data_IF_049748629995
#
_entry.id   IF_049748629995
#
_cell.length_a   1.000
_cell.length_b   1.000
_cell.length_c   1.000
_cell.angle_alpha   90.00
_cell.angle_beta   90.00
_cell.angle_gamma   90.00
#
_symmetry.space_group_name_H-M   'P 1'
#
loop_
_entity.id
_entity.type
_entity.pdbx_description
1 polymer ?
#
# COMPACT_ATOMS: atom_id res chain seq x y z
N UNK A 1 -15.08 10.86 -94.26
CA UNK A 1 -16.30 10.14 -94.16
C UNK A 1 -16.28 9.49 -92.26
N UNK A 2 -17.02 10.26 -91.34
CA UNK A 2 -17.73 9.29 -90.44
C UNK A 2 -16.39 8.42 -89.46
N UNK A 3 -16.69 8.93 -87.96
CA UNK A 3 -17.02 9.26 -87.25
C UNK A 3 -16.80 8.58 -85.77
N UNK A 4 -16.60 9.04 -84.81
CA UNK A 4 -16.52 8.80 -83.30
C UNK A 4 -16.14 7.66 -82.84
N UNK A 5 -15.38 7.55 -81.33
CA UNK A 5 -15.39 6.42 -80.44
C UNK A 5 -14.14 6.58 -79.46
N UNK A 6 -14.70 7.75 -78.65
CA UNK A 6 -13.59 7.78 -77.03
C UNK A 6 -13.72 6.81 -76.23
N UNK A 7 -12.11 6.23 -75.71
CA UNK A 7 -11.82 5.64 -75.28
C UNK A 7 -11.48 6.22 -73.83
N UNK A 8 -12.35 6.06 -72.97
CA UNK A 8 -12.05 6.69 -71.28
C UNK A 8 -11.61 6.03 -70.55
N UNK A 9 -9.95 6.17 -70.14
CA UNK A 9 -9.02 5.53 -69.37
C UNK A 9 -9.72 5.76 -68.04
N UNK A 10 -10.22 4.41 -67.48
CA UNK A 10 -10.24 4.39 -66.08
C UNK A 10 -8.82 4.07 -65.57
N UNK A 11 -8.76 5.69 -64.55
CA UNK A 11 -7.56 5.52 -63.64
C UNK A 11 -8.34 5.08 -62.42
N UNK A 12 -7.78 3.63 -61.99
CA UNK A 12 -7.77 2.96 -60.55
C UNK A 12 -6.85 4.14 -59.54
N UNK A 13 -8.11 4.89 -58.55
CA UNK A 13 -7.46 5.37 -57.56
C UNK A 13 -7.42 4.46 -56.55
N UNK A 14 -6.23 4.12 -56.42
CA UNK A 14 -5.87 3.28 -54.85
C UNK A 14 -6.16 4.91 -53.94
N UNK A 15 -6.95 4.52 -53.15
CA UNK A 15 -6.53 5.90 -51.95
C UNK A 15 -5.83 4.67 -50.74
N UNK A 16 -4.50 4.59 -50.72
CA UNK A 16 -3.86 4.20 -49.43
C UNK A 16 -4.52 5.22 -48.11
N UNK A 17 -5.46 4.40 -47.42
CA UNK A 17 -5.63 4.66 -46.15
C UNK A 17 -4.28 4.37 -45.25
N UNK A 18 -3.30 5.11 -45.17
CA UNK A 18 -2.35 4.69 -44.12
C UNK A 18 -3.02 5.18 -42.88
N UNK A 19 -3.88 4.52 -42.00
CA UNK A 19 -4.41 4.77 -41.00
C UNK A 19 -3.12 5.29 -40.08
N UNK A 20 -2.85 6.16 -39.46
CA UNK A 20 -2.14 6.56 -38.54
C UNK A 20 -1.94 5.67 -36.88
N UNK A 21 -0.74 4.32 -37.06
CA UNK A 21 -1.02 3.21 -36.11
C UNK A 21 -0.41 4.38 -34.99
N UNK A 22 -1.54 4.28 -33.86
CA UNK A 22 -0.53 5.33 -32.65
C UNK A 22 0.21 4.35 -32.18
N UNK A 23 1.51 4.94 -32.01
CA UNK A 23 2.63 3.82 -30.98
C UNK A 23 2.18 4.48 -30.03
N UNK A 24 1.40 3.66 -29.11
CA UNK A 24 1.31 3.81 -27.40
C UNK A 24 2.85 3.37 -27.74
N UNK A 25 3.72 4.18 -27.12
CA UNK A 25 4.92 4.18 -26.91
C UNK A 25 4.25 3.53 -25.03
N UNK A 26 4.39 2.69 -24.59
CA UNK A 26 4.92 1.81 -23.66
C UNK A 26 6.55 2.58 -22.91
N UNK A 27 6.03 3.91 -22.29
CA UNK A 27 7.17 4.48 -21.38
C UNK A 27 7.03 3.90 -20.34
N UNK A 28 7.38 2.26 -20.26
CA UNK A 28 7.92 1.68 -19.28
C UNK A 28 9.22 2.76 -18.60
N UNK A 29 8.85 3.66 -17.23
CA UNK A 29 9.56 4.26 -16.50
C UNK A 29 10.73 3.32 -15.85
N UNK A 30 11.78 3.22 -16.79
CA UNK A 30 12.94 2.46 -16.79
C UNK A 30 13.84 3.49 -15.34
N UNK A 31 12.99 3.09 -14.42
CA UNK A 31 13.80 3.55 -13.35
C UNK A 31 15.38 2.68 -12.75
N UNK A 32 16.09 2.51 -13.09
CA UNK A 32 17.47 2.62 -13.05
C UNK A 32 17.40 2.22 -11.44
N UNK A 33 17.70 0.58 -11.39
CA UNK A 33 17.46 -0.39 -9.85
C UNK A 33 18.99 1.03 -8.97
N UNK A 34 18.03 1.76 -8.12
CA UNK A 34 19.21 2.13 -7.15
C UNK A 34 19.94 1.63 -6.12
N UNK A 35 21.38 2.30 -6.40
CA UNK A 35 22.43 1.53 -5.70
C UNK A 35 22.64 2.38 -4.30
N UNK A 36 22.52 1.42 -3.11
CA UNK A 36 22.52 2.09 -1.57
C UNK A 36 23.96 1.13 -1.47
N UNK A 37 24.65 2.27 -0.97
CA UNK A 37 25.96 2.04 -0.33
C UNK A 37 26.16 2.48 1.43
N UNK A 38 27.20 1.65 1.84
CA UNK A 38 27.41 1.94 3.15
C UNK A 38 27.78 2.97 3.05
N UNK A 39 28.72 3.60 2.30
CA UNK A 39 29.04 5.40 2.26
C UNK A 39 28.07 6.08 2.14
N UNK A 40 26.88 6.38 1.26
CA UNK A 40 26.01 7.37 1.97
C UNK A 40 24.91 7.30 3.03
N UNK A 41 25.18 6.13 3.48
CA UNK A 41 24.61 5.71 4.85
C UNK A 41 25.30 6.72 6.06
N UNK A 42 26.97 6.40 5.75
CA UNK A 42 27.97 7.21 6.81
C UNK A 42 27.39 8.70 6.58
N UNK A 43 28.04 8.79 5.51
CA UNK A 43 27.84 10.28 5.40
C UNK A 43 26.26 11.17 5.33
N UNK A 44 25.65 10.42 5.73
CA UNK A 44 24.21 10.89 6.29
C UNK A 44 24.37 10.96 7.20
N UNK A 45 24.89 10.25 8.15
CA UNK A 45 25.03 10.11 9.68
C UNK A 45 25.99 10.88 10.37
N UNK A 46 26.95 11.44 9.31
CA UNK A 46 27.97 12.91 9.22
C UNK A 46 26.96 14.12 9.53
N UNK A 47 26.40 13.98 8.74
CA UNK A 47 25.64 15.49 8.58
C UNK A 47 25.10 16.41 9.73
N UNK A 48 26.12 17.25 9.50
CA UNK A 48 25.38 18.50 11.24
C UNK A 48 24.07 19.31 10.39
N UNK A 49 22.85 19.12 10.83
CA UNK A 49 22.45 20.11 10.15
C UNK A 49 21.61 21.16 11.69
N UNK A 50 21.73 22.34 11.20
CA UNK A 50 21.50 23.41 12.72
C UNK A 50 19.69 23.16 12.85
N UNK A 51 19.13 21.82 12.21
CA UNK A 51 17.68 21.71 12.72
C UNK A 51 17.49 21.20 14.07
N UNK A 52 16.14 22.37 14.44
CA UNK A 52 15.41 22.86 15.54
C UNK A 52 14.68 21.49 15.42
N UNK A 53 15.10 20.19 15.95
CA UNK A 53 14.37 18.95 16.04
C UNK A 53 13.11 18.91 17.11
N UNK A 54 13.10 19.42 17.79
CA UNK A 54 11.99 19.63 19.07
C UNK A 54 10.46 20.44 18.15
N UNK A 55 11.22 21.63 17.47
CA UNK A 55 10.18 22.19 16.17
C UNK A 55 9.25 21.42 15.04
N UNK A 56 8.41 20.93 15.25
CA UNK A 56 7.78 20.04 14.32
C UNK A 56 7.53 20.83 12.93
N UNK A 57 6.70 22.11 12.77
CA UNK A 57 6.84 22.82 12.02
C UNK A 57 8.06 23.23 11.14
N UNK A 58 9.18 23.55 11.93
CA UNK A 58 10.48 23.27 11.31
C UNK A 58 11.35 22.12 10.56
N UNK A 59 10.90 20.91 11.58
CA UNK A 59 11.14 19.89 10.72
C UNK A 59 10.84 19.37 9.78
N UNK A 60 9.16 19.67 9.32
CA UNK A 60 8.38 19.24 7.92
C UNK A 60 9.11 20.09 6.91
N UNK A 61 9.25 21.67 7.65
CA UNK A 61 10.09 22.67 6.30
C UNK A 61 11.34 21.89 5.90
N UNK A 62 12.15 21.10 6.58
CA UNK A 62 12.92 20.61 6.23
C UNK A 62 13.30 19.55 5.74
N UNK A 63 12.00 17.93 5.85
CA UNK A 63 12.15 17.76 5.07
C UNK A 63 11.16 17.76 3.84
N UNK A 64 10.29 18.59 3.68
CA UNK A 64 9.35 19.20 2.62
C UNK A 64 10.56 19.83 1.77
N UNK A 65 11.63 20.51 1.68
CA UNK A 65 12.81 21.51 1.30
C UNK A 65 13.34 19.94 0.80
N UNK A 66 13.51 18.88 1.12
CA UNK A 66 14.54 17.73 0.08
C UNK A 66 13.84 16.96 -0.65
N UNK A 67 12.65 17.04 -0.92
CA UNK A 67 11.48 16.09 -1.90
C UNK A 67 12.02 16.60 -2.93
N UNK A 68 11.35 15.97 -3.93
CA UNK A 68 12.07 16.43 -5.47
C UNK A 68 10.23 16.79 -5.76
N UNK A 69 10.08 17.79 -7.33
CA UNK A 69 9.25 18.27 -7.57
C UNK A 69 7.69 17.67 -7.65
N UNK A 70 8.03 16.01 -7.75
CA UNK A 70 6.87 15.15 -7.91
C UNK A 70 7.23 13.91 -6.93
N UNK A 71 6.43 13.25 -6.39
CA UNK A 71 6.14 11.83 -5.12
C UNK A 71 5.39 11.21 -5.54
N UNK A 72 5.30 10.26 -5.13
CA UNK A 72 4.41 8.94 -5.52
C UNK A 72 4.12 8.47 -3.95
N UNK A 73 3.15 8.64 -3.39
CA UNK A 73 2.45 7.95 -1.92
C UNK A 73 2.21 6.64 -2.12
N UNK A 74 3.04 5.54 -1.59
CA UNK A 74 2.27 4.31 -2.27
C UNK A 74 1.02 3.75 -1.45
N UNK A 75 1.22 3.74 -0.05
CA UNK A 75 0.40 3.06 0.65
C UNK A 75 -1.04 3.78 0.36
N UNK A 76 -2.44 2.86 0.41
CA UNK A 76 -3.68 2.84 0.22
C UNK A 76 -4.68 4.02 1.26
N UNK A 77 -3.34 4.14 2.19
CA UNK A 77 -3.77 4.77 3.21
C UNK A 77 -3.45 5.92 3.44
N UNK A 78 -2.50 6.40 2.14
CA UNK A 78 -2.11 7.83 2.11
C UNK A 78 -0.76 8.29 2.76
N UNK A 79 -0.16 7.22 3.29
CA UNK A 79 1.13 7.32 3.87
C UNK A 79 2.27 7.83 3.51
N UNK A 80 2.82 9.25 3.20
CA UNK A 80 4.02 9.66 2.20
C UNK A 80 5.39 9.28 3.67
N UNK A 81 5.95 7.95 3.69
CA UNK A 81 6.74 7.45 4.62
C UNK A 81 8.42 8.47 3.90
N UNK A 82 9.06 8.82 4.93
CA UNK A 82 10.41 9.34 4.95
C UNK A 82 11.23 8.57 6.25
N UNK A 83 12.91 9.09 5.99
CA UNK A 83 13.67 8.52 7.22
C UNK A 83 14.61 9.81 6.63
N UNK A 84 15.32 10.18 8.13
CA UNK A 84 16.32 10.99 7.60
C UNK A 84 17.47 11.08 8.73
N UNK A 85 18.84 12.02 8.80
CA UNK A 85 19.80 11.44 9.80
C UNK A 85 19.75 13.26 10.36
N UNK A 86 20.08 12.89 11.88
CA UNK A 86 20.36 14.21 12.74
C UNK A 86 20.85 13.94 14.18
N UNK A 87 22.09 14.35 13.82
CA UNK A 87 23.07 14.63 15.29
C UNK A 87 23.52 12.72 15.42
N UNK A 88 23.69 12.38 14.29
CA UNK A 88 24.04 10.42 14.13
C UNK A 88 23.01 9.62 14.62
N UNK A 89 21.65 9.97 14.74
CA UNK A 89 20.00 9.59 14.95
C UNK A 89 19.58 9.00 13.85
N UNK A 90 18.81 8.42 13.62
CA UNK A 90 17.45 8.06 12.84
C UNK A 90 16.43 8.45 12.87
N UNK A 91 15.46 9.66 12.41
CA UNK A 91 14.58 9.89 12.39
C UNK A 91 13.66 9.34 11.36
N UNK A 92 12.43 8.55 11.61
CA UNK A 92 11.27 8.13 10.67
C UNK A 92 10.22 9.20 10.69
N UNK A 93 9.28 9.28 9.72
CA UNK A 93 7.80 9.83 9.83
C UNK A 93 7.13 8.83 8.93
N UNK A 94 6.11 10.27 8.47
CA UNK A 94 5.57 10.20 7.41
C UNK A 94 4.26 11.22 7.49
N UNK A 95 4.01 12.09 5.95
CA UNK A 95 2.69 12.88 5.88
C UNK A 95 1.88 12.33 5.25
N UNK A 96 0.47 12.06 6.17
CA UNK A 96 -0.69 11.34 6.04
C UNK A 96 -0.88 12.25 5.39
N UNK A 97 -2.04 12.09 3.89
CA UNK A 97 -3.28 12.81 3.52
C UNK A 97 -4.38 12.19 3.15
N UNK A 98 -4.74 12.09 5.04
CA UNK A 98 -6.05 11.60 5.27
C UNK A 98 -7.01 11.99 4.95
N UNK A 99 -8.31 11.14 4.45
CA UNK A 99 -9.77 11.66 3.34
C UNK A 99 -10.50 12.84 4.16
N UNK A 100 -10.65 12.56 5.35
CA UNK A 100 -11.06 13.13 6.29
C UNK A 100 -10.64 14.88 6.06
N UNK A 101 -9.22 15.11 5.84
CA UNK A 101 -8.42 16.01 6.05
C UNK A 101 -7.79 17.07 4.67
N UNK A 102 -7.06 16.44 4.00
CA UNK A 102 -6.54 16.53 2.82
C UNK A 102 -7.26 17.40 1.77
N UNK A 103 -8.77 17.60 2.05
CA UNK A 103 -9.69 18.52 1.12
C UNK A 103 -9.69 19.58 1.88
N UNK A 104 -9.79 19.28 2.96
CA UNK A 104 -9.85 21.00 3.69
C UNK A 104 -8.54 21.71 3.84
N UNK A 105 -7.26 21.30 3.31
CA UNK A 105 -5.72 21.90 2.92
C UNK A 105 -4.98 21.59 3.88
N UNK A 106 -5.36 20.50 4.62
CA UNK A 106 -4.69 19.56 5.88
C UNK A 106 -3.88 18.62 5.58
N UNK A 107 -2.66 18.61 6.37
CA UNK A 107 -2.15 16.65 6.35
C UNK A 107 -1.64 17.14 7.62
N UNK A 108 -1.67 15.61 8.18
CA UNK A 108 -1.08 15.29 9.22
C UNK A 108 0.35 15.16 8.99
N UNK A 109 1.26 15.59 10.07
CA UNK A 109 3.04 15.00 9.73
C UNK A 109 3.72 14.56 11.31
N UNK A 110 3.83 13.58 11.32
CA UNK A 110 4.47 12.81 12.43
C UNK A 110 6.31 12.41 12.38
N UNK A 111 6.92 12.89 13.04
CA UNK A 111 8.33 12.46 12.89
C UNK A 111 8.70 11.94 14.29
N UNK A 112 9.29 10.41 14.89
CA UNK A 112 9.67 10.06 16.10
C UNK A 112 11.53 9.39 15.79
N UNK A 113 12.08 8.97 16.46
CA UNK A 113 13.27 8.21 16.59
C UNK A 113 13.04 7.16 15.90
N UNK A 114 13.47 6.86 15.18
CA UNK A 114 13.46 5.19 14.50
C UNK A 114 13.10 4.32 15.50
N UNK A 115 12.48 3.04 15.62
CA UNK A 115 12.48 2.12 16.82
C UNK A 115 14.16 1.26 16.67
N UNK A 116 14.47 1.02 17.89
CA UNK A 116 15.24 -0.07 18.58
C UNK A 116 14.80 -0.98 18.97
N UNK A 117 15.54 -2.35 18.77
CA UNK A 117 15.27 -4.12 19.95
C UNK A 117 15.67 -3.44 21.35
N UNK A 118 16.22 -2.27 21.14
CA UNK A 118 17.30 -2.14 23.06
C UNK A 118 16.58 -1.34 24.07
N UNK A 119 15.98 0.01 23.05
CA UNK A 119 15.65 1.31 23.79
C UNK A 119 14.37 1.58 23.33
N UNK A 120 13.37 2.00 24.37
CA UNK A 120 12.52 2.08 24.29
C UNK A 120 12.27 3.73 24.28
N UNK A 121 11.85 4.33 22.93
CA UNK A 121 12.09 5.57 22.25
C UNK A 121 10.80 6.73 22.90
N UNK A 122 11.19 7.90 22.92
CA UNK A 122 10.48 8.73 23.64
C UNK A 122 9.12 8.80 22.19
N UNK A 123 8.38 9.88 23.56
CA UNK A 123 6.62 10.62 22.22
C UNK A 123 7.30 11.01 21.08
N UNK A 124 6.16 10.18 20.49
CA UNK A 124 6.61 11.06 18.96
C UNK A 124 5.82 12.55 18.78
N UNK A 125 6.56 13.23 18.19
CA UNK A 125 5.84 14.57 17.42
C UNK A 125 5.04 14.32 16.47
N UNK A 126 4.04 15.09 16.86
CA UNK A 126 2.53 15.02 15.91
C UNK A 126 2.38 16.48 15.41
N UNK A 127 1.91 16.99 14.00
CA UNK A 127 1.58 18.45 13.90
C UNK A 127 0.60 18.28 12.80
N UNK A 128 -0.46 18.82 13.15
CA UNK A 128 -1.45 19.38 11.77
C UNK A 128 -1.12 19.90 11.19
N UNK A 129 -0.45 20.27 9.69
CA UNK A 129 -0.04 21.34 8.45
C UNK A 129 -0.49 22.06 7.33
N UNK A 130 -1.24 22.81 7.98
CA UNK A 130 -2.09 23.57 6.96
C UNK A 130 -1.60 25.36 6.89
N UNK A 131 -2.64 25.93 6.38
CA UNK A 131 -2.55 27.50 5.86
C UNK A 131 -1.80 28.10 7.27
N UNK A 132 -2.08 27.80 8.23
CA UNK A 132 -1.66 28.49 9.70
C UNK A 132 -0.42 27.91 9.94
N UNK A 133 0.35 27.54 9.14
CA UNK A 133 1.84 27.13 9.01
C UNK A 133 2.60 27.55 7.86
N UNK A 134 1.70 28.99 7.01
CA UNK A 134 2.14 28.87 5.82
C UNK A 134 2.32 27.79 4.77
N UNK A 135 1.59 26.79 4.67
CA UNK A 135 1.86 25.64 4.11
C UNK A 135 0.44 25.92 2.94
N UNK A 136 -0.02 25.88 1.68
CA UNK A 136 -0.83 25.77 1.28
C UNK A 136 -0.78 24.20 0.01
N UNK A 137 -2.14 23.77 0.78
CA UNK A 137 -2.34 22.84 -0.04
C UNK A 137 -3.68 22.66 -0.34
N UNK A 138 -3.43 22.46 -2.37
CA UNK A 138 -4.46 22.26 -3.20
C UNK A 138 -4.57 21.19 -3.83
N UNK A 139 -6.17 20.53 -4.16
CA UNK A 139 -6.52 19.15 -4.65
C UNK A 139 -6.26 19.83 -6.26
N UNK A 140 -5.57 19.44 -6.88
CA UNK A 140 -5.14 19.11 -8.28
C UNK A 140 -5.79 18.40 -9.19
N UNK A 141 -6.27 17.15 -9.03
CA UNK A 141 -7.26 16.13 -9.37
C UNK A 141 -7.24 14.90 -7.90
N UNK A 142 -8.17 14.25 -8.83
CA UNK A 142 -8.77 13.49 -7.62
C UNK A 142 -7.11 12.24 -6.95
N UNK A 143 -7.23 12.44 -5.84
CA UNK A 143 -5.84 11.90 -5.71
C UNK A 143 -4.20 12.27 -6.00
N UNK A 144 -4.43 13.50 -6.53
CA UNK A 144 -3.79 14.47 -7.00
C UNK A 144 -3.22 15.94 -6.56
N UNK A 145 -2.45 16.13 -5.35
CA UNK A 145 -2.56 17.33 -4.22
C UNK A 145 -1.08 17.96 -4.39
N UNK A 146 -1.16 19.49 -4.98
CA UNK A 146 -0.27 20.45 -4.87
C UNK A 146 0.30 20.73 -3.26
N UNK A 147 1.24 20.30 -2.88
CA UNK A 147 1.94 21.29 -1.81
C UNK A 147 2.78 22.17 -1.83
N UNK A 148 2.52 23.74 -1.62
CA UNK A 148 3.11 25.04 -1.63
C UNK A 148 3.96 25.31 -0.53
N UNK A 149 5.02 25.63 0.02
CA UNK A 149 6.02 25.97 1.11
C UNK A 149 6.90 26.81 0.47
N UNK A 150 6.89 28.42 1.21
CA UNK A 150 8.35 29.07 0.93
C UNK A 150 9.09 28.81 -0.36
N UNK A 151 7.63 29.36 -1.59
CA UNK A 151 7.76 29.43 -3.07
C UNK A 151 7.95 28.27 -2.99
N UNK A 152 8.62 26.47 -2.90
CA UNK A 152 8.58 25.49 -3.63
C UNK A 152 7.14 24.57 -3.39
N UNK A 153 7.22 24.05 -4.76
CA UNK A 153 5.97 23.21 -4.93
C UNK A 153 6.42 22.06 -5.45
N UNK A 154 5.58 21.10 -4.39
CA UNK A 154 5.61 19.42 -4.69
C UNK A 154 4.00 19.00 -5.03
N UNK A 155 4.52 17.86 -5.93
CA UNK A 155 3.10 17.30 -6.53
C UNK A 155 2.96 16.07 -5.87
N UNK A 156 2.12 15.74 -5.15
CA UNK A 156 1.85 14.53 -4.44
C UNK A 156 1.07 13.66 -5.18
N UNK A 157 1.27 12.49 -5.47
CA UNK A 157 0.38 11.73 -6.52
C UNK A 157 0.17 10.54 -5.44
N UNK A 158 -1.17 10.30 -4.92
CA UNK A 158 -1.65 9.27 -4.08
C UNK A 158 -1.72 8.54 -5.16
N UNK A 159 -1.41 6.89 -4.60
CA UNK A 159 -1.53 5.57 -5.37
C UNK A 159 -3.17 5.32 -6.02
N UNK A 160 -3.43 5.37 -7.20
CA UNK A 160 -5.07 5.55 -7.63
C UNK A 160 -4.87 4.00 -8.44
N UNK A 161 -5.76 3.13 -7.60
CA UNK A 161 -5.98 1.71 -7.73
C UNK A 161 -7.60 2.13 -8.17
N UNK A 162 -8.14 2.94 -8.48
CA UNK A 162 -9.91 2.60 -9.00
C UNK A 162 -9.98 1.92 -10.14
N UNK A 163 -8.91 1.69 -11.16
CA UNK A 163 -9.35 0.72 -12.10
C UNK A 163 -9.00 -0.92 -11.42
N UNK A 164 -8.12 -1.47 -10.68
CA UNK A 164 -7.78 -2.10 -10.18
C UNK A 164 -8.62 -3.84 -9.34
N UNK A 165 -9.30 -4.32 -10.39
CA UNK A 165 -10.12 -5.24 -9.83
C UNK A 165 -9.23 -6.95 -9.82
N UNK A 166 -9.98 -7.86 -8.49
CA UNK A 166 -9.53 -9.24 -8.58
C UNK A 166 -10.15 -9.73 -10.20
N UNK A 167 -9.21 -10.46 -10.78
CA UNK A 167 -9.55 -11.13 -12.15
C UNK A 167 -10.82 -12.29 -11.90
N UNK A 168 -11.34 -12.41 -12.77
CA UNK A 168 -12.39 -13.40 -12.98
C UNK A 168 -12.18 -14.61 -12.52
N UNK A 169 -13.05 -15.28 -12.00
CA UNK A 169 -12.87 -15.99 -11.10
C UNK A 169 -12.12 -16.56 -9.95
N UNK A 170 -11.17 -15.62 -9.65
CA UNK A 170 -10.93 -15.11 -8.20
C UNK A 170 -11.63 -14.78 -6.91
N UNK A 171 -12.42 -14.24 -6.96
CA UNK A 171 -13.63 -14.16 -5.67
C UNK A 171 -14.50 -15.40 -5.63
N UNK A 172 -14.76 -15.95 -4.32
CA UNK A 172 -16.10 -17.15 -4.18
C UNK A 172 -17.01 -16.24 -3.72
N UNK A 173 -18.16 -17.03 -4.13
CA UNK A 173 -19.37 -16.95 -4.03
C UNK A 173 -19.71 -16.09 -2.74
N UNK A 174 -19.07 -15.94 -1.70
CA UNK A 174 -19.97 -15.94 -0.74
C UNK A 174 -19.09 -14.35 -0.30
N UNK A 175 -17.65 -14.20 -0.92
CA UNK A 175 -16.82 -12.99 -0.47
C UNK A 175 -17.31 -11.71 -1.77
N UNK A 176 -16.90 -10.83 -0.87
CA UNK A 176 -17.11 -9.11 -1.22
C UNK A 176 -15.77 -8.76 -1.50
N UNK A 177 -15.23 -8.16 -2.78
CA UNK A 177 -14.43 -6.96 -2.48
C UNK A 177 -14.15 -5.80 -1.97
N UNK A 178 -13.62 -5.29 -1.41
CA UNK A 178 -13.80 -4.35 -0.42
C UNK A 178 -12.91 -3.33 -0.77
N UNK A 179 -11.50 -3.53 -1.56
CA UNK A 179 -11.10 -2.79 -2.29
C UNK A 179 -9.61 -3.27 -2.18
N UNK A 180 -8.72 -2.83 -3.50
CA UNK A 180 -7.17 -2.88 -3.42
C UNK A 180 -6.53 -1.69 -2.06
N UNK A 181 -5.45 -2.88 -1.84
CA UNK A 181 -4.74 -2.67 -0.55
C UNK A 181 -3.36 -2.53 -1.51
N UNK A 182 -2.77 -1.77 -1.23
CA UNK A 182 -0.91 -1.52 -1.83
C UNK A 182 -0.37 -1.33 -0.19
N UNK A 183 0.06 -2.05 0.65
CA UNK A 183 1.21 -1.69 1.61
C UNK A 183 2.16 -1.11 1.45
N UNK A 184 2.65 -0.70 3.02
CA UNK A 184 4.35 -0.02 2.54
C UNK A 184 5.59 -1.10 2.16
N UNK A 185 5.40 -2.26 2.43
CA UNK A 185 5.92 -3.43 2.07
C UNK A 185 6.02 -3.11 0.83
N UNK A 186 5.58 -2.51 -0.33
CA UNK A 186 5.51 -2.56 -1.92
C UNK A 186 4.70 -3.71 -1.96
N UNK A 187 4.42 -4.75 -1.24
CA UNK A 187 3.04 -5.51 -1.88
C UNK A 187 1.87 -5.36 -2.19
N UNK A 188 1.03 -6.00 -3.12
CA UNK A 188 -0.47 -5.36 -3.37
C UNK A 188 -1.29 -6.66 -3.03
N UNK A 189 -2.52 -6.34 -2.71
CA UNK A 189 -3.52 -7.02 -1.97
C UNK A 189 -4.66 -6.55 -2.54
N UNK A 190 -5.84 -7.77 -2.88
CA UNK A 190 -6.75 -7.57 -2.52
C UNK A 190 -7.53 -7.86 -1.70
N UNK A 191 -7.84 -6.54 -0.87
CA UNK A 191 -9.18 -7.09 0.40
C UNK A 191 -10.27 -7.49 0.21
N UNK A 192 -10.42 -8.77 0.67
CA UNK A 192 -12.04 -9.33 0.43
C UNK A 192 -12.91 -9.27 1.96
N UNK A 193 -13.66 -9.86 2.14
CA UNK A 193 -14.70 -10.23 3.09
C UNK A 193 -15.35 -11.24 2.58
N UNK A 194 -15.08 -12.71 3.64
CA UNK A 194 -16.54 -13.75 3.36
C UNK A 194 -17.36 -13.76 4.12
N UNK A 195 -18.32 -13.03 3.75
CA UNK A 195 -19.85 -12.90 4.94
C UNK A 195 -20.05 -14.48 5.57
N UNK A 196 -19.72 -15.43 4.92
CA UNK A 196 -20.11 -16.82 5.16
C UNK A 196 -19.36 -17.40 6.54
N UNK A 197 -18.10 -17.12 6.60
CA UNK A 197 -16.87 -17.12 7.71
C UNK A 197 -16.60 -16.25 8.62
N UNK A 198 -17.27 -14.90 8.00
CA UNK A 198 -17.24 -13.61 8.77
C UNK A 198 -15.96 -13.47 9.25
N UNK A 199 -14.76 -13.43 8.13
CA UNK A 199 -13.42 -13.49 8.01
C UNK A 199 -12.84 -12.60 6.71
N UNK A 200 -12.25 -11.53 7.02
CA UNK A 200 -11.07 -10.90 6.10
C UNK A 200 -10.00 -11.57 5.57
N UNK A 201 -9.67 -11.66 4.10
CA UNK A 201 -8.47 -12.30 3.18
C UNK A 201 -8.43 -11.16 2.68
N UNK A 202 -6.75 -10.89 3.16
CA UNK A 202 -5.86 -9.90 1.69
C UNK A 202 -5.30 -11.30 1.40
N UNK A 203 -5.74 -11.21 -0.70
CA UNK A 203 -5.34 -12.27 -1.30
C UNK A 203 -4.37 -11.38 -2.50
N UNK A 204 -3.10 -11.79 -2.28
CA UNK A 204 -2.46 -11.40 -3.64
C UNK A 204 -2.29 -10.79 -4.54
N UNK A 205 -2.21 -10.17 -5.24
CA UNK A 205 -2.84 -9.40 -6.38
C UNK A 205 -1.43 -9.88 -6.95
N UNK A 206 -1.62 -11.14 -7.87
CA UNK A 206 -0.74 -11.25 -9.19
C UNK A 206 -0.90 -10.75 -10.12
N UNK A 207 -2.16 -9.95 -10.94
CA UNK A 207 -1.77 -8.92 -11.93
C UNK A 207 -0.46 -8.16 -12.55
N UNK A 208 -0.18 -7.69 -11.36
CA UNK A 208 1.10 -7.17 -11.84
C UNK A 208 2.43 -8.00 -10.79
N UNK A 209 3.31 -7.37 -11.71
CA UNK A 209 4.85 -8.15 -10.44
C UNK A 209 4.63 -8.40 -8.96
N UNK A 210 4.96 -9.08 -8.67
CA UNK A 210 5.23 -9.21 -6.87
C UNK A 210 6.55 -8.74 -6.96
N UNK A 211 6.00 -7.85 -6.15
CA UNK A 211 7.89 -7.05 -5.49
C UNK A 211 8.63 -7.74 -4.44
N UNK A 212 8.56 -8.83 -4.75
CA UNK A 212 9.09 -10.39 -3.79
C UNK A 212 9.29 -11.60 -4.58
N UNK A 213 10.23 -11.92 -4.20
CA UNK A 213 10.55 -13.59 -4.33
C UNK A 213 9.90 -14.45 -3.45
N UNK A 214 9.05 -14.84 -4.27
CA UNK A 214 7.94 -16.62 -3.44
C UNK A 214 8.69 -17.51 -3.26
N UNK A 215 9.44 -17.94 -2.16
CA UNK A 215 10.31 -19.43 -1.79
C UNK A 215 9.32 -20.38 -1.44
N UNK A 216 9.97 -21.11 -1.96
CA UNK A 216 9.42 -22.44 -1.39
C UNK A 216 10.40 -22.62 -0.13
N UNK A 217 9.38 -23.18 0.98
CA UNK A 217 10.50 -23.68 1.92
C UNK A 217 10.31 -25.18 2.74
N UNK A 218 11.48 -25.96 3.16
CA UNK A 218 11.22 -27.44 3.22
C UNK A 218 9.82 -27.54 4.55
N UNK A 219 8.81 -28.50 4.53
CA UNK A 219 7.90 -28.96 5.71
C UNK A 219 6.79 -27.73 5.32
N UNK A 220 6.53 -27.11 4.16
CA UNK A 220 5.89 -26.07 3.23
C UNK A 220 4.91 -26.98 2.21
N UNK A 221 4.34 -27.00 1.91
CA UNK A 221 3.61 -27.65 0.50
C UNK A 221 2.87 -27.26 -0.19
N UNK A 222 1.58 -25.82 0.66
CA UNK A 222 0.76 -25.46 -0.44
C UNK A 222 1.27 -23.75 0.39
N UNK A 223 2.36 -23.29 1.44
CA UNK A 223 2.24 -22.02 1.76
C UNK A 223 3.76 -21.41 0.71
N UNK A 224 3.96 -20.52 0.35
CA UNK A 224 5.35 -19.71 0.06
C UNK A 224 5.08 -18.34 0.23
N UNK A 225 6.78 -18.26 0.91
CA UNK A 225 7.22 -17.00 1.68
C UNK A 225 7.87 -15.98 0.85
N UNK A 226 7.50 -15.18 1.12
CA UNK A 226 8.55 -13.82 0.38
C UNK A 226 9.83 -13.15 1.04
N UNK A 227 10.98 -13.88 0.30
CA UNK A 227 12.33 -13.42 0.48
C UNK A 227 12.43 -12.25 1.53
N UNK A 228 11.90 -11.15 1.18
CA UNK A 228 12.16 -10.04 1.84
C UNK A 228 10.91 -9.60 2.95
N UNK A 229 10.30 -10.07 2.75
CA UNK A 229 8.73 -9.89 3.39
C UNK A 229 8.54 -10.21 4.43
N UNK A 230 9.01 -11.79 4.14
CA UNK A 230 8.53 -13.03 5.17
C UNK A 230 6.82 -13.25 5.51
N UNK A 231 6.26 -12.35 4.39
CA UNK A 231 4.78 -13.00 4.04
C UNK A 231 4.68 -14.38 3.68
N UNK A 232 4.02 -15.08 4.38
CA UNK A 232 3.68 -16.38 3.89
C UNK A 232 2.42 -16.64 3.30
N UNK A 233 1.91 -17.15 2.32
CA UNK A 233 0.88 -17.14 1.17
C UNK A 233 0.33 -18.61 1.16
N UNK A 234 -0.46 -18.81 1.87
CA UNK A 234 -1.64 -20.03 1.62
C UNK A 234 -1.86 -20.05 0.69
N UNK A 235 -2.11 -21.41 -0.58
CA UNK A 235 -2.78 -21.72 -1.69
C UNK A 235 -3.63 -23.29 -1.31
N UNK A 236 -5.15 -23.14 -1.15
CA UNK A 236 -5.59 -23.84 -0.84
C UNK A 236 -5.88 -25.06 -2.27
N UNK A 237 -6.16 -26.26 -1.68
CA UNK A 237 -6.23 -27.17 -2.86
C UNK A 237 -7.36 -27.12 -3.78
N UNK A 238 -7.02 -27.01 -4.80
CA UNK A 238 -8.04 -26.41 -6.12
C UNK A 238 -8.49 -24.93 -6.17
N UNK A 239 -7.56 -23.94 -5.98
CA UNK A 239 -7.33 -23.10 -5.88
C UNK A 239 -6.32 -22.44 -6.41
N UNK A 240 -6.09 -21.43 -7.46
CA UNK A 240 -4.65 -20.56 -7.82
C UNK A 240 -4.31 -19.81 -6.88
N UNK A 241 -5.03 -18.93 -5.96
CA UNK A 241 -5.13 -17.45 -5.43
C UNK A 241 -4.25 -17.92 -4.06
N UNK A 242 -3.32 -17.01 -3.71
CA UNK A 242 -2.19 -17.11 -2.60
C UNK A 242 -3.01 -15.56 -1.45
N UNK A 243 -3.66 -16.50 -0.26
CA UNK A 243 -3.99 -15.93 0.60
C UNK A 243 -2.94 -15.60 1.95
N UNK A 244 -2.42 -14.70 2.22
CA UNK A 244 -1.88 -14.06 3.69
C UNK A 244 -2.46 -14.74 4.21
N UNK A 245 -1.55 -15.61 5.37
CA UNK A 245 -1.55 -16.49 6.43
C UNK A 245 -0.82 -15.99 7.62
N UNK A 246 0.13 -15.61 7.12
CA UNK A 246 1.42 -15.46 8.35
C UNK A 246 2.55 -14.03 7.94
N UNK A 247 2.61 -12.77 8.92
CA UNK A 247 3.91 -12.00 9.05
C UNK A 247 4.63 -12.75 9.57
N UNK A 248 6.22 -12.11 9.22
CA UNK A 248 7.22 -12.19 10.24
C UNK A 248 6.99 -11.91 12.04
N UNK A 249 7.05 -12.53 12.32
CA UNK A 249 6.42 -11.63 14.14
C UNK A 249 8.00 -11.00 14.32
N UNK A 250 9.08 -11.22 13.99
CA UNK A 250 9.91 -10.19 14.44
C UNK A 250 10.25 -8.52 13.42
N UNK A 251 9.69 -9.00 12.61
CA UNK A 251 8.98 -7.25 11.80
C UNK A 251 7.85 -6.20 12.63
N UNK A 252 7.00 -6.98 12.97
CA UNK A 252 6.08 -6.91 13.72
C UNK A 252 6.64 -6.40 15.33
N UNK A 253 7.27 -6.69 15.76
CA UNK A 253 7.82 -6.27 17.33
C UNK A 253 8.80 -5.17 16.94
N UNK A 254 9.31 -4.90 15.79
CA UNK A 254 9.99 -3.68 15.67
C UNK A 254 9.09 -2.45 14.74
N UNK A 255 8.06 -2.79 13.97
CA UNK A 255 7.17 -2.17 13.58
C UNK A 255 7.72 -1.73 12.52
N UNK A 256 8.20 -2.59 10.88
CA UNK A 256 9.05 -2.04 10.28
C UNK A 256 7.85 -2.24 9.28
N UNK A 257 8.69 -1.59 7.79
CA UNK A 257 7.39 -2.20 6.63
C UNK A 257 7.14 -3.47 6.38
N UNK A 258 7.77 -4.66 7.01
CA UNK A 258 6.99 -5.47 6.79
C UNK A 258 6.40 -6.23 8.47
N UNK A 259 5.98 -5.49 8.38
CA UNK A 259 4.97 -5.86 9.85
C UNK A 259 3.68 -6.70 9.28
N UNK A 260 3.17 -6.12 7.97
CA UNK A 260 1.71 -6.60 7.11
C UNK A 260 0.83 -5.26 6.95
N UNK A 261 -0.37 -5.68 6.32
CA UNK A 261 -1.05 -4.62 5.51
C UNK A 261 -2.30 -4.56 6.61
N UNK A 262 -2.45 -4.44 8.00
CA UNK A 262 -3.09 -5.17 9.03
C UNK A 262 -4.08 -3.31 9.28
N UNK A 263 -3.27 -2.54 9.27
CA UNK A 263 -3.90 -0.67 8.98
C UNK A 263 -3.90 -0.23 7.50
N UNK A 264 -2.85 -0.75 6.80
CA UNK A 264 -3.22 -0.43 5.04
C UNK A 264 -4.04 -0.49 4.62
N UNK A 265 -5.59 0.13 4.68
CA UNK A 265 -6.83 0.10 4.36
C UNK A 265 -6.85 0.71 2.95
N UNK A 266 -7.99 0.24 2.49
CA UNK A 266 -8.28 1.16 0.95
C UNK A 266 -9.15 1.99 0.96
N UNK A 267 -8.74 3.03 1.69
CA UNK A 267 -9.60 4.57 1.98
C UNK A 267 -9.71 4.94 0.80
N UNK A 268 -9.34 4.74 -0.02
CA UNK A 268 -9.87 5.96 -1.30
C UNK A 268 -10.53 5.45 -2.26
N UNK A 269 -10.73 3.86 -1.57
CA UNK A 269 -11.99 2.68 -2.60
C UNK A 269 -13.23 1.98 -1.99
N UNK A 270 -13.15 2.26 -0.30
CA UNK A 270 -14.25 1.81 -0.33
C UNK A 270 -15.40 3.10 -0.48
N UNK A 271 -16.72 1.62 -0.59
CA UNK A 271 -17.62 1.86 -1.54
C UNK A 271 -18.61 1.97 -0.03
N UNK A 272 -19.46 3.38 0.16
CA UNK A 272 -20.11 3.50 1.57
C UNK A 272 -19.57 2.72 2.71
N UNK A 273 -20.33 2.24 3.30
CA UNK A 273 -19.99 1.20 4.75
C UNK A 273 -19.77 0.14 4.65
N UNK A 274 -19.32 -0.34 3.66
CA UNK A 274 -18.73 -2.00 3.38
C UNK A 274 -17.88 -2.10 4.07
N UNK A 275 -17.04 -1.74 4.87
CA UNK A 275 -15.47 -1.99 5.68
C UNK A 275 -16.04 -1.84 6.72
N UNK A 276 -16.96 -1.10 7.38
CA UNK A 276 -17.48 -0.61 8.72
C UNK A 276 -18.54 -2.39 8.85
N UNK A 277 -19.09 -2.52 7.94
CA UNK A 277 -20.45 -3.36 7.95
C UNK A 277 -19.47 -4.65 8.34
N UNK A 278 -18.46 -4.88 7.57
CA UNK A 278 -17.64 -6.16 7.51
C UNK A 278 -16.85 -6.12 8.81
N UNK A 279 -16.76 -5.19 9.43
CA UNK A 279 -15.30 -4.66 10.86
C UNK A 279 -16.90 -6.02 11.90
N UNK A 280 -17.95 -5.00 12.16
CA UNK A 280 -18.82 -5.69 12.80
C UNK A 280 -19.34 -7.12 12.39
N UNK A 281 -19.23 -6.93 11.19
CA UNK A 281 -19.38 -8.73 11.12
C UNK A 281 -18.48 -9.93 11.78
N UNK A 282 -17.37 -9.27 11.07
CA UNK A 282 -15.81 -10.29 11.63
C UNK A 282 -15.63 -9.91 13.40
N UNK A 283 -16.25 -8.90 13.81
CA UNK A 283 -16.37 -8.80 15.30
C UNK A 283 -17.27 -8.19 16.11
N UNK A 284 -17.93 -9.11 16.29
CA UNK A 284 -19.38 -8.21 17.11
C UNK A 284 -19.59 -7.92 17.91
N UNK A 285 -18.86 -7.97 19.22
CA UNK A 285 -17.90 -7.88 19.99
C UNK A 285 -17.43 -6.11 20.49
N UNK A 286 -17.04 -5.93 19.08
CA UNK A 286 -16.35 -4.39 19.19
C UNK A 286 -17.64 -3.57 19.43
N UNK A 287 -17.82 -2.55 20.10
CA UNK A 287 -18.88 -1.71 20.61
C UNK A 287 -18.05 -0.33 20.48
N UNK A 288 -17.11 0.00 20.21
CA UNK A 288 -16.30 1.17 20.15
C UNK A 288 -16.92 2.01 18.18
N UNK A 289 -17.52 3.49 18.63
CA UNK A 289 -18.70 4.29 17.55
C UNK A 289 -16.95 4.04 16.91
N UNK A 290 -17.23 3.86 15.45
CA UNK A 290 -16.46 4.07 14.28
C UNK A 290 -17.04 4.39 12.80
N UNK A 291 -16.18 4.81 12.24
CA UNK A 291 -16.39 5.80 10.94
C UNK A 291 -16.40 4.54 9.54
N UNK A 292 -17.16 4.93 8.32
CA UNK A 292 -16.94 4.14 7.37
C UNK A 292 -15.58 3.80 6.96
N UNK A 293 -14.57 4.14 7.91
CA UNK A 293 -12.97 3.62 6.96
C UNK A 293 -12.53 2.62 8.50
N UNK A 294 -13.48 2.69 9.75
CA UNK A 294 -12.81 2.16 10.69
C UNK A 294 -12.35 2.85 11.22
N UNK A 295 -12.07 3.96 11.28
CA UNK A 295 -11.22 5.22 12.81
C UNK A 295 -12.42 4.89 13.50
N UNK A 296 -11.46 5.40 14.82
CA UNK A 296 -12.47 5.45 16.23
C UNK A 296 -13.47 6.58 16.39
N UNK A 297 -14.44 7.08 16.94
CA UNK A 297 -14.84 8.26 17.32
C UNK A 297 -14.64 9.32 18.01
N UNK A 298 -13.73 8.54 19.16
CA UNK A 298 -13.55 8.37 20.44
C UNK A 298 -12.21 8.55 20.98
N UNK A 299 -11.31 7.54 20.01
CA UNK A 299 -10.21 8.11 20.21
C UNK A 299 -9.37 8.05 18.90
N UNK A 300 -8.39 8.24 18.92
CA UNK A 300 -6.98 8.49 17.68
C UNK A 300 -6.88 7.33 16.41
N UNK A 301 -7.51 5.88 16.91
CA UNK A 301 -7.01 4.75 17.00
C UNK A 301 -7.86 3.96 15.67
N UNK A 302 -7.43 3.16 14.78
CA UNK A 302 -8.72 2.43 13.73
C UNK A 302 -8.35 1.09 14.29
N UNK A 303 -9.45 0.69 13.62
CA UNK A 303 -9.81 -0.80 13.80
C UNK A 303 -8.65 -1.68 12.97
N UNK A 304 -8.05 -2.54 13.68
CA UNK A 304 -6.89 -3.47 13.26
C UNK A 304 -7.22 -4.49 12.52
N UNK A 305 -6.57 -5.19 11.00
CA UNK A 305 -7.42 -6.23 10.01
C UNK A 305 -6.38 -7.04 10.08
N UNK A 306 -6.05 -7.45 10.73
CA UNK A 306 -5.07 -8.74 11.22
C UNK A 306 -5.27 -10.23 10.82
N UNK A 307 -5.56 -10.46 9.83
CA UNK A 307 -6.41 -12.27 9.92
C UNK A 307 -5.43 -13.19 9.65
N UNK A 308 -4.41 -13.13 9.92
CA UNK A 308 -3.33 -14.11 10.00
C UNK A 308 -2.51 -14.14 11.18
N UNK A 309 -1.36 -15.07 11.40
CA UNK A 309 -0.49 -15.41 12.75
C UNK A 309 0.63 -14.39 12.48
N UNK A 310 1.63 -13.95 13.46
CA UNK A 310 2.82 -13.37 13.79
C UNK A 310 3.02 -14.73 13.71
N UNK A 311 4.23 -15.73 12.82
CA UNK A 311 4.84 -16.72 12.84
C UNK A 311 6.56 -16.41 13.88
N UNK A 312 6.84 -16.89 14.46
CA UNK A 312 7.94 -16.25 14.52
C UNK A 312 9.53 -17.45 14.36
N UNK A 313 8.69 -18.45 14.01
CA UNK A 313 9.96 -19.66 13.21
C UNK A 313 9.02 -20.67 12.55
N UNK A 314 9.42 -20.96 11.57
CA UNK A 314 9.32 -21.87 10.38
C UNK A 314 8.16 -23.00 10.84
N UNK A 315 8.96 -23.35 12.42
CA UNK A 315 7.75 -24.65 12.34
C UNK A 315 6.18 -24.30 12.84
N UNK A 316 6.01 -23.35 13.45
CA UNK A 316 4.94 -23.05 13.53
C UNK A 316 3.93 -22.70 11.91
N UNK A 317 4.41 -21.99 11.28
CA UNK A 317 4.12 -22.07 9.82
C UNK A 317 3.45 -23.47 9.35
N UNK A 318 4.49 -24.16 9.40
CA UNK A 318 4.65 -26.07 9.49
C UNK A 318 3.47 -26.17 9.74
N UNK A 319 3.06 -26.18 11.33
CA UNK A 319 2.15 -26.99 12.32
C UNK A 319 0.72 -26.26 11.98
N UNK A 320 0.76 -25.17 11.40
CA UNK A 320 -0.59 -24.23 11.09
C UNK A 320 -1.25 -24.48 9.56
N UNK A 321 -0.10 -25.14 8.97
CA UNK A 321 -0.45 -25.80 7.12
C UNK A 321 -0.66 -27.45 7.72
N UNK A 322 -0.36 -27.63 8.44
CA UNK A 322 -0.53 -29.41 8.66
C UNK A 322 -2.01 -29.10 9.44
N UNK A 323 -2.37 -28.40 9.93
CA UNK A 323 -3.88 -28.30 10.24
C UNK A 323 -5.30 -27.58 9.27
N UNK A 324 -4.56 -26.66 8.80
CA UNK A 324 -5.01 -26.62 7.73
C UNK A 324 -5.51 -27.61 6.18
N UNK A 325 -4.79 -28.24 6.06
CA UNK A 325 -4.97 -29.77 5.19
C UNK A 325 -5.79 -30.56 5.84
N UNK A 326 -5.69 -30.62 7.44
CA UNK A 326 -6.60 -31.64 7.67
C UNK A 326 -7.90 -31.05 7.92
N UNK A 327 -8.39 -29.89 7.54
CA UNK A 327 -9.65 -29.17 7.79
C UNK A 327 -10.52 -29.14 6.89
N UNK A 328 -11.67 -29.05 6.76
CA UNK A 328 -12.70 -28.59 6.00
C UNK A 328 -12.54 -27.49 5.26
N UNK A 329 -13.03 -26.65 4.02
CA UNK A 329 -12.49 -25.51 3.73
C UNK A 329 -13.15 -24.28 4.15
N UNK A 330 -14.08 -24.44 5.56
CA UNK A 330 -14.72 -24.06 6.21
C UNK A 330 -13.93 -22.86 7.20
N UNK A 331 -12.96 -23.74 7.89
CA UNK A 331 -12.66 -23.72 9.07
C UNK A 331 -10.83 -23.52 9.02
N UNK A 332 -10.87 -23.97 7.46
CA UNK A 332 -8.96 -23.92 7.44
C UNK A 332 -7.98 -22.59 7.77
N UNK A 333 -8.98 -20.85 8.05
CA UNK A 333 -8.33 -19.75 8.07
C UNK A 333 -8.51 -20.00 9.51
N UNK A 334 -8.98 -20.67 10.10
CA UNK A 334 -9.10 -20.95 11.95
C UNK A 334 -7.42 -21.20 12.39
N UNK A 335 -6.66 -21.97 11.50
CA UNK A 335 -5.54 -22.86 11.89
C UNK A 335 -4.73 -21.79 11.73
N UNK A 336 -4.49 -20.47 10.83
CA UNK A 336 -3.76 -19.39 11.07
C UNK A 336 -4.21 -18.01 12.08
N UNK A 337 -5.08 -18.36 13.02
CA UNK A 337 -5.18 -17.10 13.96
C UNK A 337 -4.00 -17.62 14.86
N UNK A 338 -3.83 -16.20 15.68
CA UNK A 338 -2.71 -16.44 16.69
C UNK A 338 -3.72 -17.48 17.63
N UNK A 339 -3.16 -18.11 18.41
CA UNK A 339 -3.35 -18.96 19.68
C UNK A 339 -3.27 -17.91 20.90
N UNK A 340 -4.45 -17.29 21.41
CA UNK A 340 -4.56 -16.46 22.64
C UNK A 340 -3.63 -17.16 23.61
#
# INVERSE_FOLDING_TARGET
MDRIGGAIRFVVLIVAAFGAVAENSLAGNNRAAGLYTNEQWINALSARTGLDITNSVEVFRFVFSQLPKNVTVYPTENYYYFRFYHGGVEYAGNMRFAPGLRDEGKIYFIYFKATSEWLEEPNDNFVTIGPDHGVTIKKSKRLVYTVELDGKEVVFQLNDLSGVRPPDGLLRKAEIFLGPVFDESGIRFFLLFDHRLKQFHYVLDETVPVNDELVKTEGLKRTLIGRRTGFAFYTRPGEMRKTLVGVFGPNVQVNNYYDGPFDQLPDNFINGNALRDAIKLFDPEYNEPMDRLGNSLKSESRYLIAPYMDYQILDELAAAEKCAISKKPAVIYTCFKEVD
#
